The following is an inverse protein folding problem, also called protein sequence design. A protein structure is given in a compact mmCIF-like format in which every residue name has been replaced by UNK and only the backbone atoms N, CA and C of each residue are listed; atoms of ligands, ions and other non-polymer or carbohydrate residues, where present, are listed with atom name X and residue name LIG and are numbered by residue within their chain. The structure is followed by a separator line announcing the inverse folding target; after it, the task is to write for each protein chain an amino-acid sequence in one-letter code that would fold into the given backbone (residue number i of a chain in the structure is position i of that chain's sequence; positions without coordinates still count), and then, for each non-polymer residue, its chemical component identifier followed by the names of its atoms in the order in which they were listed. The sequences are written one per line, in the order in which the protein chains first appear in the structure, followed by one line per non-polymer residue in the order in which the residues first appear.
data_IF_523550289465
#
_entry.id   IF_523550289465
#
_cell.length_a   1.000
_cell.length_b   1.000
_cell.length_c   1.000
_cell.angle_alpha   90.00
_cell.angle_beta   90.00
_cell.angle_gamma   90.00
#
_symmetry.space_group_name_H-M   'P 1'
#
loop_
_entity.id
_entity.type
_entity.pdbx_description
1 polymer ?
#
# COMPACT_ATOMS: atom_id res chain seq x y z
N UNK A 1 -19.72 -24.25 -22.36
CA UNK A 1 -19.89 -23.58 -21.73
C UNK A 1 -18.75 -23.26 -21.25
N UNK A 2 -18.45 -21.99 -21.38
CA UNK A 2 -17.10 -21.30 -20.81
C UNK A 2 -16.58 -20.97 -19.67
N UNK A 3 -15.69 -21.55 -18.47
CA UNK A 3 -15.41 -20.84 -17.42
C UNK A 3 -14.52 -20.00 -17.71
N UNK A 4 -15.62 -18.86 -17.53
CA UNK A 4 -14.66 -17.49 -17.28
C UNK A 4 -13.82 -17.52 -16.70
N UNK A 5 -12.69 -17.16 -16.72
CA UNK A 5 -11.70 -17.14 -16.05
C UNK A 5 -11.71 -16.04 -15.53
N UNK A 6 -11.82 -15.64 -14.16
CA UNK A 6 -12.09 -14.43 -13.58
C UNK A 6 -10.65 -13.62 -13.73
N UNK A 7 -11.12 -12.52 -14.41
CA UNK A 7 -9.52 -11.85 -14.92
C UNK A 7 -9.33 -11.00 -13.22
N UNK A 8 -9.01 -11.51 -12.48
CA UNK A 8 -8.11 -10.99 -10.94
C UNK A 8 -7.14 -10.05 -11.07
N UNK A 9 -7.77 -8.59 -11.44
CA UNK A 9 -7.63 -7.45 -11.41
C UNK A 9 -6.33 -7.32 -10.03
N UNK A 10 -4.80 -7.05 -11.02
CA UNK A 10 -3.80 -6.88 -10.55
C UNK A 10 -3.40 -5.08 -10.20
N UNK A 11 -3.49 -4.33 -9.12
CA UNK A 11 -3.00 -3.51 -9.27
C UNK A 11 -1.39 -3.14 -8.65
N UNK A 12 -0.87 -2.48 -9.40
CA UNK A 12 0.68 -2.30 -8.90
C UNK A 12 0.98 -1.26 -8.98
N UNK A 13 1.95 -0.46 -8.44
CA UNK A 13 2.58 0.57 -7.84
C UNK A 13 3.82 0.89 -7.63
N UNK A 14 4.96 1.19 -7.82
CA UNK A 14 6.38 1.23 -7.64
C UNK A 14 6.51 2.51 -7.03
N UNK A 15 7.36 2.77 -5.88
CA UNK A 15 7.55 4.09 -4.93
C UNK A 15 9.00 4.03 -3.93
N UNK A 16 9.31 4.64 -3.96
CA UNK A 16 10.85 5.00 -3.43
C UNK A 16 10.17 4.31 -1.53
N UNK A 17 11.09 3.69 -1.28
CA UNK A 17 11.11 3.13 0.30
C UNK A 17 11.01 4.14 1.37
N UNK A 18 11.51 5.35 0.94
CA UNK A 18 12.08 6.32 2.01
C UNK A 18 10.41 7.17 1.89
N UNK A 19 10.04 7.67 0.71
CA UNK A 19 8.41 7.67 0.26
C UNK A 19 7.57 7.57 1.36
N UNK A 20 7.54 5.80 0.81
CA UNK A 20 6.73 4.92 1.42
C UNK A 20 6.62 5.15 3.39
N UNK A 21 7.74 4.85 3.89
CA UNK A 21 7.92 5.08 4.95
C UNK A 21 7.62 6.55 5.84
N UNK A 22 8.15 7.23 5.04
CA UNK A 22 7.53 8.68 5.11
C UNK A 22 5.54 9.30 5.34
N UNK A 23 5.35 8.52 4.28
CA UNK A 23 3.74 8.13 4.27
C UNK A 23 3.14 8.03 5.44
N UNK A 24 3.79 6.43 5.47
CA UNK A 24 2.80 5.60 6.53
C UNK A 24 3.37 6.31 7.56
N UNK A 25 4.23 6.44 8.15
CA UNK A 25 5.17 7.21 9.03
C UNK A 25 4.26 8.56 10.05
N UNK A 26 3.51 9.45 8.96
CA UNK A 26 3.35 10.57 8.63
C UNK A 26 1.80 10.67 9.18
N UNK A 27 0.98 9.96 8.03
CA UNK A 27 -0.25 9.56 8.34
C UNK A 27 -0.75 8.75 9.41
N UNK A 28 0.06 7.66 10.08
CA UNK A 28 -0.45 7.50 11.63
C UNK A 28 0.10 8.16 12.92
N UNK A 29 0.63 9.12 12.87
CA UNK A 29 0.55 9.64 13.78
C UNK A 29 -0.54 10.26 14.42
N UNK A 30 -0.61 10.88 15.79
CA UNK A 30 -1.97 11.09 16.61
C UNK A 30 -2.98 12.23 15.81
N UNK A 31 -2.22 13.17 15.15
CA UNK A 31 -2.99 13.79 14.66
C UNK A 31 -3.88 13.59 13.37
N UNK A 32 -3.55 12.33 12.92
CA UNK A 32 -3.67 11.86 11.72
C UNK A 32 -4.95 10.79 11.84
N UNK A 33 -4.86 10.05 13.13
CA UNK A 33 -5.61 8.98 13.29
C UNK A 33 -7.08 9.31 14.25
N UNK A 34 -8.37 8.87 13.88
CA UNK A 34 -9.45 9.38 14.79
C UNK A 34 -9.52 8.14 15.57
N UNK A 35 -10.00 9.16 16.94
CA UNK A 35 -10.72 7.57 18.25
C UNK A 35 -11.79 6.97 17.82
N UNK A 36 -11.67 5.73 17.94
CA UNK A 36 -12.77 4.51 17.78
C UNK A 36 -13.15 3.65 18.93
N UNK A 37 -13.82 4.61 19.81
CA UNK A 37 -13.95 4.24 21.54
C UNK A 37 -12.70 4.16 22.18
N UNK A 38 -11.88 3.27 22.80
CA UNK A 38 -10.88 3.53 23.42
C UNK A 38 -9.92 3.03 22.64
N UNK A 39 -9.79 2.85 21.04
CA UNK A 39 -8.57 2.73 20.31
C UNK A 39 -8.62 3.77 19.31
N UNK A 40 -7.18 3.42 18.62
CA UNK A 40 -6.65 4.75 17.28
C UNK A 40 -7.32 3.80 15.97
N UNK A 41 -7.96 4.38 15.14
CA UNK A 41 -7.92 4.11 13.36
C UNK A 41 -6.90 3.28 13.07
N UNK A 42 -6.92 1.94 12.50
CA UNK A 42 -6.19 1.13 12.20
C UNK A 42 -6.05 1.10 10.83
N UNK A 43 -6.64 1.79 10.24
CA UNK A 43 -6.81 1.25 8.71
C UNK A 43 -6.42 2.95 7.89
N UNK A 44 -5.37 2.51 6.85
CA UNK A 44 -5.02 3.95 5.77
C UNK A 44 -5.96 3.81 4.71
N UNK A 45 -6.48 4.74 3.69
CA UNK A 45 -6.95 4.37 2.85
C UNK A 45 -5.69 4.58 1.56
N UNK A 46 -5.75 4.31 0.71
CA UNK A 46 -4.63 4.36 -0.71
C UNK A 46 -5.04 4.51 -2.30
N UNK A 47 -4.96 5.83 -2.80
CA UNK A 47 -5.45 6.42 -3.76
C UNK A 47 -4.72 6.39 -4.47
N UNK A 48 -5.25 6.67 -5.88
CA UNK A 48 -4.12 7.41 -6.75
C UNK A 48 -4.10 9.09 -6.63
N UNK A 49 -2.73 9.52 -6.63
CA UNK A 49 -2.92 10.75 -7.01
C UNK A 49 -2.33 11.14 -7.98
N UNK A 50 -2.32 12.41 -8.76
CA UNK A 50 -1.91 12.53 -9.65
C UNK A 50 -0.30 12.54 -10.63
N UNK A 51 0.57 12.77 -9.56
CA UNK A 51 1.61 11.63 -10.10
C UNK A 51 2.25 10.62 -9.01
N UNK A 52 1.34 9.93 -8.64
CA UNK A 52 1.80 8.44 -7.87
C UNK A 52 0.38 8.16 -6.48
N UNK A 53 0.31 7.89 -5.48
CA UNK A 53 -0.24 7.63 -4.90
C UNK A 53 -0.38 8.29 -3.31
N UNK A 54 -1.87 8.47 -3.10
CA UNK A 54 -2.21 9.60 -1.77
C UNK A 54 -2.47 8.45 -0.46
N UNK A 55 -2.01 8.40 0.30
CA UNK A 55 -1.79 7.72 1.72
C UNK A 55 -2.73 8.70 2.71
N UNK A 56 -3.84 8.01 2.97
CA UNK A 56 -5.15 9.04 4.05
C UNK A 56 -5.66 8.03 5.04
N UNK A 57 -5.66 9.08 5.88
CA UNK A 57 -6.70 8.48 7.09
C UNK A 57 -7.69 9.61 7.30
N UNK A 58 -8.00 9.99 8.83
CA UNK A 58 -9.41 10.25 9.00
C UNK A 58 -9.03 12.04 8.63
N UNK A 59 -7.98 12.03 9.22
CA UNK A 59 -7.79 14.13 9.06
C UNK A 59 -6.28 14.40 8.50
N UNK A 60 -5.51 13.65 7.96
CA UNK A 60 -4.49 13.69 7.02
C UNK A 60 -4.28 12.70 6.15
N UNK A 61 -3.49 13.62 5.14
CA UNK A 61 -3.32 13.01 3.45
C UNK A 61 -1.64 13.19 3.64
N UNK A 62 -1.33 12.27 2.66
CA UNK A 62 0.31 11.99 1.96
C UNK A 62 0.52 11.61 0.85
N UNK A 63 0.67 12.53 -0.03
CA UNK A 63 0.84 12.22 -1.59
C UNK A 63 2.69 11.75 -1.98
N UNK A 64 2.70 10.55 -2.38
CA UNK A 64 4.14 10.16 -2.72
C UNK A 64 3.73 9.86 -4.04
N UNK A 65 5.24 10.53 -4.98
CA UNK A 65 5.42 9.69 -6.23
C UNK A 65 5.30 8.51 -6.28
N UNK A 66 4.77 7.76 -7.52
CA UNK A 66 4.71 6.29 -7.87
C UNK A 66 4.64 6.21 -9.08
N UNK A 67 5.11 5.05 -9.84
CA UNK A 67 5.14 4.88 -11.34
C UNK A 67 3.97 3.62 -11.13
N UNK A 68 3.26 3.09 -12.13
CA UNK A 68 2.50 2.56 -12.70
C UNK A 68 1.05 3.07 -12.16
N UNK A 69 -0.24 2.24 -13.00
CA UNK A 69 -1.42 3.12 -12.52
C UNK A 69 -2.41 2.29 -11.63
N UNK A 70 -2.62 2.81 -10.97
CA UNK A 70 -3.36 2.34 -9.33
C UNK A 70 -4.82 3.06 -9.71
N UNK A 71 -6.14 1.98 -9.96
CA UNK A 71 -7.27 2.71 -10.50
C UNK A 71 -8.16 3.33 -9.62
N UNK A 72 -8.04 2.60 -8.55
CA UNK A 72 -8.99 2.75 -7.76
C UNK A 72 -8.78 2.45 -6.09
N UNK A 73 -9.49 3.58 -5.02
CA UNK A 73 -8.82 3.55 -4.21
C UNK A 73 -9.12 1.84 -3.20
N UNK A 74 -7.99 2.09 -2.22
CA UNK A 74 -7.61 0.77 -1.34
C UNK A 74 -7.80 0.72 -0.12
N UNK A 75 -8.65 0.28 1.16
CA UNK A 75 -8.29 0.38 2.36
C UNK A 75 -7.43 -0.62 2.70
N UNK A 76 -6.16 -0.20 3.34
CA UNK A 76 -5.43 -1.09 4.32
C UNK A 76 -5.00 -0.84 5.68
N UNK A 77 -4.69 -2.15 6.54
CA UNK A 77 -4.25 -2.17 8.04
C UNK A 77 -3.10 -0.92 7.70
N UNK A 78 -3.10 -0.08 7.83
CA UNK A 78 -1.93 0.96 8.32
C UNK A 78 -0.78 0.61 9.15
N UNK A 79 -2.06 0.01 10.82
CA UNK A 79 -0.94 -0.17 11.97
C UNK A 79 0.18 -1.49 11.60
N UNK A 80 -0.71 -2.48 10.30
CA UNK A 80 0.44 -3.94 9.85
C UNK A 80 1.09 -3.03 9.17
N UNK A 81 0.71 -2.04 8.23
CA UNK A 81 1.98 -1.42 7.52
C UNK A 81 2.93 -0.72 7.77
N UNK A 82 2.87 -0.08 9.09
CA UNK A 82 3.67 0.93 9.92
C UNK A 82 4.41 -0.38 10.56
N UNK A 83 4.49 -1.27 11.01
CA UNK A 83 5.22 -2.18 11.20
C UNK A 83 5.66 -3.35 10.21
N UNK A 84 5.54 -3.15 9.01
CA UNK A 84 6.15 -4.13 8.10
C UNK A 84 7.10 -3.01 7.18
N UNK A 85 6.82 -1.81 6.86
CA UNK A 85 7.52 -0.69 5.98
C UNK A 85 8.70 -0.87 6.13
N UNK A 86 9.31 -0.93 7.53
CA UNK A 86 11.05 -0.84 7.76
C UNK A 86 11.72 -1.88 7.91
N UNK A 87 10.98 -2.86 7.65
CA UNK A 87 11.55 -4.31 7.36
C UNK A 87 11.54 -4.70 6.06
N UNK A 88 11.41 -4.04 4.77
CA UNK A 88 10.72 -4.22 3.41
C UNK A 88 12.51 -3.94 3.04
N UNK A 89 13.30 -4.71 1.94
CA UNK A 89 14.73 -4.27 1.89
C UNK A 89 14.06 -3.15 0.12
N UNK A 90 15.39 -3.18 -0.48
CA UNK A 90 15.77 -2.15 -1.49
C UNK A 90 15.41 -0.97 -1.14
N UNK A 91 15.62 0.10 -2.10
CA UNK A 91 15.66 1.47 -2.47
C UNK A 91 13.86 1.62 -3.11
N UNK A 92 13.43 0.70 -3.91
CA UNK A 92 11.68 0.96 -3.91
C UNK A 92 10.98 0.11 -3.18
N UNK A 93 9.92 -0.13 -2.83
CA UNK A 93 8.98 -1.15 -2.67
C UNK A 93 7.98 -0.68 -3.55
N UNK A 94 7.39 -2.14 -4.07
CA UNK A 94 6.58 -2.51 -5.04
C UNK A 94 5.35 -2.71 -3.87
N UNK A 95 4.08 -1.99 -4.78
CA UNK A 95 2.69 -2.09 -4.02
C UNK A 95 1.82 -3.09 -4.89
N UNK A 96 1.28 -4.15 -4.22
CA UNK A 96 0.10 -4.64 -5.10
C UNK A 96 -0.68 -5.25 -4.44
N UNK A 97 -1.89 -4.92 -5.55
CA UNK A 97 -3.55 -5.34 -4.66
C UNK A 97 -3.95 -6.51 -5.39
N UNK A 98 -4.15 -7.61 -5.01
CA UNK A 98 -4.29 -8.60 -5.54
C UNK A 98 -5.67 -9.81 -4.52
N UNK A 99 -6.89 -10.14 -5.13
CA UNK A 99 -7.30 -10.86 -4.35
C UNK A 99 -7.93 -11.08 -2.78
N UNK A 100 -7.88 -8.83 -3.27
CA UNK A 100 -8.66 -8.82 -1.38
C UNK A 100 -7.25 -8.40 -0.69
N UNK A 101 -5.89 -8.51 -1.19
CA UNK A 101 -4.98 -8.75 -0.21
C UNK A 101 -3.80 -7.36 -0.85
N UNK A 102 -3.32 -6.70 0.16
CA UNK A 102 -2.06 -5.46 -0.26
C UNK A 102 -0.58 -6.68 0.33
N UNK A 103 -0.12 -6.54 -0.93
CA UNK A 103 1.31 -7.29 -0.98
C UNK A 103 2.14 -6.14 -1.28
N UNK A 104 3.59 -6.30 -0.36
CA UNK A 104 4.84 -5.43 -0.34
C UNK A 104 5.73 -6.07 -0.64
N UNK A 105 6.71 -5.57 -1.32
CA UNK A 105 7.50 -6.60 -2.06
C UNK A 105 7.56 -7.77 -2.35
N UNK A 106 6.72 -8.26 -3.56
CA UNK A 106 6.65 -10.02 -3.54
C UNK A 106 8.45 -10.44 -3.36
N UNK A 107 8.30 -11.79 -2.83
CA UNK A 107 9.04 -12.50 -2.54
C UNK A 107 9.62 -13.21 -3.50
N UNK A 108 10.71 -13.35 -4.63
CA UNK A 108 11.07 -13.53 -5.54
C UNK A 108 11.94 -14.65 -5.49
N UNK A 109 12.20 -15.85 -5.98
CA UNK A 109 13.26 -17.27 -5.76
C UNK A 109 13.63 -17.48 -7.12
N UNK A 110 14.36 -16.76 -7.57
CA UNK A 110 15.40 -17.34 -8.99
C UNK A 110 15.63 -19.15 -8.93
N UNK A 111 14.73 -19.69 -10.02
CA UNK A 111 15.17 -21.00 -9.55
C UNK A 111 15.90 -21.39 -11.42
N UNK A 112 16.32 -22.28 -11.61
CA UNK A 112 16.85 -22.96 -13.02
C UNK A 112 16.39 -24.31 -13.00
N UNK A 113 16.41 -24.88 -14.25
CA UNK A 113 15.82 -26.35 -14.70
C UNK A 113 17.39 -26.27 -14.64
N UNK A 114 17.55 -27.84 -14.06
CA UNK A 114 18.74 -29.05 -14.35
C UNK A 114 18.35 -29.59 -15.62
#
# INVERSE_FOLDING_TARGET
MEQGRTISFVWRAILERYDFLEAIGFVRTRAGLRAQGIKMEADVDIMSSGNGLSFRTANISYDCPAEREWPSPIRANGAVMRRLAPKLEGERVTLTYAEGALILNSTRIPAREL
#
